data_IF_229641176511
#
_entry.id   IF_229641176511
#
_cell.length_a   1.000
_cell.length_b   1.000
_cell.length_c   1.000
_cell.angle_alpha   90.00
_cell.angle_beta   90.00
_cell.angle_gamma   90.00
#
_symmetry.space_group_name_H-M   'P 1'
#
loop_
_entity.id
_entity.type
_entity.pdbx_description
1 polymer ?
#
# COMPACT_ATOMS: atom_id res chain seq x y z
N UNK A 1 -9.42 -0.07 14.63
CA UNK A 1 -8.02 -0.30 14.47
C UNK A 1 -7.84 1.01 14.86
N UNK A 2 -6.00 0.53 15.01
CA UNK A 2 -5.21 2.04 15.35
C UNK A 2 -4.02 1.57 14.93
N UNK A 3 -3.18 2.80 15.10
CA UNK A 3 -1.62 2.94 14.78
C UNK A 3 -1.04 3.22 15.93
N UNK A 4 0.08 2.02 16.10
CA UNK A 4 0.99 2.57 17.52
C UNK A 4 1.99 3.53 17.21
N UNK A 5 2.31 4.54 16.44
CA UNK A 5 2.82 5.78 16.54
C UNK A 5 2.32 6.57 14.77
N UNK A 6 2.57 7.92 15.01
CA UNK A 6 2.45 8.70 13.39
C UNK A 6 2.84 7.94 11.91
N UNK A 7 2.04 8.05 10.86
CA UNK A 7 2.03 7.14 9.72
C UNK A 7 1.70 8.49 8.69
N UNK A 8 2.52 8.23 7.88
CA UNK A 8 3.07 9.19 6.48
C UNK A 8 2.34 8.00 5.42
N UNK A 9 1.17 8.33 4.91
CA UNK A 9 0.47 8.23 3.75
C UNK A 9 0.99 8.65 1.80
N UNK A 10 1.50 8.16 1.56
CA UNK A 10 2.22 8.69 0.22
C UNK A 10 0.91 8.58 -0.98
N UNK A 11 0.39 10.11 -1.60
CA UNK A 11 -0.51 9.68 -2.61
C UNK A 11 0.14 10.15 -3.74
N UNK A 12 -0.17 9.44 -4.70
CA UNK A 12 0.17 10.09 -6.28
C UNK A 12 -0.64 10.86 -6.79
N UNK A 13 -0.28 12.28 -7.60
CA UNK A 13 -1.61 13.05 -7.74
C UNK A 13 -2.19 12.23 -9.11
N UNK A 14 -1.34 11.71 -10.22
CA UNK A 14 -1.96 11.15 -11.27
C UNK A 14 -2.82 9.72 -10.72
N UNK A 15 -3.21 9.13 -9.85
CA UNK A 15 -3.88 8.27 -9.05
C UNK A 15 -5.02 8.89 -8.90
N UNK A 16 -5.83 8.99 -9.91
CA UNK A 16 -7.33 9.72 -9.87
C UNK A 16 -8.12 8.57 -8.28
N UNK A 17 -8.79 9.98 -7.98
CA UNK A 17 -9.65 9.53 -6.21
C UNK A 17 -8.67 9.30 -5.60
N UNK A 18 -7.26 8.84 -5.77
CA UNK A 18 -6.55 8.57 -4.07
C UNK A 18 -6.68 9.40 -3.64
N UNK A 19 -7.21 11.06 -3.49
CA UNK A 19 -7.09 12.11 -2.53
C UNK A 19 -7.82 11.85 -1.30
N UNK A 20 -9.15 11.71 -2.53
CA UNK A 20 -10.51 11.17 -1.15
C UNK A 20 -10.83 10.25 -0.53
N UNK A 21 -9.68 9.17 -1.21
CA UNK A 21 -10.06 7.48 -0.46
C UNK A 21 -9.01 7.84 0.72
N UNK A 22 -7.92 8.77 0.71
CA UNK A 22 -6.93 8.97 1.81
C UNK A 22 -7.20 9.97 2.65
N UNK A 23 -8.40 10.57 2.80
CA UNK A 23 -9.21 11.66 3.88
C UNK A 23 -10.06 10.58 4.28
N UNK A 24 -11.33 9.78 3.48
CA UNK A 24 -11.75 8.38 3.97
C UNK A 24 -10.77 8.00 4.92
N UNK A 25 -9.87 7.14 4.85
CA UNK A 25 -9.18 6.41 5.15
C UNK A 25 -8.50 7.05 6.57
N UNK A 26 -7.78 8.53 6.38
CA UNK A 26 -7.55 9.27 8.08
C UNK A 26 -8.70 9.77 8.58
N UNK A 27 -10.27 9.65 8.40
CA UNK A 27 -11.02 10.05 8.80
C UNK A 27 -11.54 8.58 9.68
N UNK A 28 -11.31 7.47 9.10
CA UNK A 28 -11.51 6.41 9.44
C UNK A 28 -10.39 5.78 10.52
N UNK A 29 -9.07 6.15 10.53
CA UNK A 29 -7.91 6.07 11.78
C UNK A 29 -8.63 7.32 12.81
N UNK A 30 -9.25 7.94 12.63
CA UNK A 30 -9.81 8.75 14.00
C UNK A 30 -10.96 8.06 14.65
N UNK A 31 -11.85 7.65 14.27
CA UNK A 31 -12.93 6.93 14.39
C UNK A 31 -12.75 5.63 15.31
N UNK A 32 -11.47 5.22 15.05
CA UNK A 32 -10.89 4.00 15.72
C UNK A 32 -10.88 4.35 17.44
N UNK A 33 -10.93 5.27 18.09
CA UNK A 33 -10.65 5.81 19.25
C UNK A 33 -11.81 6.00 19.69
N UNK A 34 -12.23 5.87 20.58
CA UNK A 34 -13.67 6.14 21.65
C UNK A 34 -13.06 7.38 22.10
N UNK A 35 -14.51 7.99 22.71
CA UNK A 35 -14.86 9.51 23.15
C UNK A 35 -13.70 9.79 24.50
N UNK A 36 -12.81 9.52 24.64
CA UNK A 36 -12.03 9.96 25.86
C UNK A 36 -10.47 9.91 25.49
N UNK A 37 -10.08 10.00 24.52
CA UNK A 37 -8.55 10.24 23.83
C UNK A 37 -8.35 11.51 23.91
N UNK A 38 -7.16 11.93 24.81
CA UNK A 38 -7.01 13.02 24.33
C UNK A 38 -6.48 13.83 23.35
N UNK A 39 -7.33 15.32 22.77
CA UNK A 39 -6.42 15.63 21.94
C UNK A 39 -5.57 15.73 21.56
N UNK A 40 -4.05 15.89 22.36
CA UNK A 40 -3.02 15.87 22.05
C UNK A 40 -2.33 14.18 21.74
N UNK A 41 -2.92 13.25 21.67
CA UNK A 41 -2.48 11.59 21.18
C UNK A 41 -3.30 11.60 19.31
N UNK A 42 -3.45 12.65 18.72
CA UNK A 42 -3.16 12.85 17.28
C UNK A 42 -2.20 11.72 16.58
N UNK A 43 -2.60 11.03 16.29
CA UNK A 43 -1.86 9.71 15.82
C UNK A 43 -1.81 10.44 14.14
N UNK A 44 -0.75 11.12 14.33
CA UNK A 44 -1.08 11.89 12.78
C UNK A 44 -0.77 10.78 11.56
N UNK A 45 -2.04 10.50 10.79
CA UNK A 45 -2.28 10.39 9.86
C UNK A 45 -1.67 11.51 8.80
N UNK A 46 -0.68 11.40 8.19
CA UNK A 46 -0.35 12.75 7.41
C UNK A 46 -0.36 11.97 6.08
N UNK A 47 -0.40 13.05 5.23
CA UNK A 47 -0.62 12.61 3.86
C UNK A 47 0.24 13.60 3.21
N UNK A 48 0.96 12.89 2.12
CA UNK A 48 1.88 13.85 1.31
C UNK A 48 2.20 13.16 0.06
N UNK A 49 2.19 14.56 -0.85
CA UNK A 49 2.22 14.06 -2.07
C UNK A 49 3.75 13.24 -2.75
N UNK A 50 3.87 12.20 -3.39
CA UNK A 50 4.24 11.24 -3.49
C UNK A 50 5.73 12.09 -4.54
N UNK A 51 5.32 12.50 -5.65
CA UNK A 51 5.93 13.32 -6.22
C UNK A 51 7.19 13.86 -5.38
N UNK A 52 6.36 14.51 -4.23
CA UNK A 52 7.93 15.41 -3.65
C UNK A 52 8.54 14.80 -2.75
N UNK A 53 8.07 13.85 -2.30
CA UNK A 53 8.44 12.71 -1.43
C UNK A 53 9.59 12.13 -1.86
N UNK A 54 9.27 11.56 -3.64
CA UNK A 54 9.91 10.14 -4.18
C UNK A 54 11.07 11.00 -5.17
N UNK A 55 10.67 12.26 -5.79
CA UNK A 55 11.17 13.00 -7.01
C UNK A 55 12.33 14.09 -7.03
N UNK A 56 12.43 14.49 -5.69
CA UNK A 56 13.34 15.84 -5.66
C UNK A 56 14.46 15.47 -5.12
N UNK A 57 15.53 16.51 -5.64
CA UNK A 57 16.61 16.60 -4.86
C UNK A 57 16.74 17.32 -3.40
N UNK A 58 15.56 17.42 -2.96
CA UNK A 58 15.49 18.01 -1.90
C UNK A 58 14.35 17.14 -1.32
N UNK A 59 14.22 15.86 -1.79
CA UNK A 59 13.11 14.59 -1.55
C UNK A 59 13.33 14.93 0.47
N UNK A 60 12.78 15.62 0.93
CA UNK A 60 12.51 15.12 2.34
C UNK A 60 12.48 13.97 3.02
N UNK A 61 13.83 13.60 4.06
CA UNK A 61 13.63 12.40 4.62
C UNK A 61 12.55 11.77 5.36
N UNK A 62 12.23 10.69 5.00
CA UNK A 62 11.19 9.85 5.20
C UNK A 62 11.44 9.00 6.57
N UNK A 63 10.99 9.97 7.38
CA UNK A 63 11.34 8.79 8.84
C UNK A 63 9.85 8.42 9.23
N UNK A 64 10.40 7.66 9.90
CA UNK A 64 8.61 6.73 10.72
C UNK A 64 8.39 5.75 9.81
N UNK A 65 7.17 5.30 10.09
CA UNK A 65 6.10 4.43 9.59
C UNK A 65 5.34 5.13 8.14
N UNK A 66 5.79 4.84 6.72
CA UNK A 66 5.18 5.62 5.45
C UNK A 66 4.91 4.16 4.83
N UNK A 67 3.54 4.57 3.59
CA UNK A 67 2.95 3.30 3.17
C UNK A 67 2.64 4.44 2.14
N UNK A 68 2.86 3.71 0.53
CA UNK A 68 2.10 4.43 -0.27
C UNK A 68 0.72 4.07 -0.57
N UNK A 69 0.34 5.25 -0.65
CA UNK A 69 -1.23 4.07 -1.20
C UNK A 69 -1.36 4.32 -2.53
N UNK A 70 -1.59 3.27 -3.03
CA UNK A 70 -2.55 2.63 -5.02
C UNK A 70 -3.89 2.55 -4.73
N UNK A 71 -4.58 3.33 -5.36
CA UNK A 71 -5.84 3.31 -5.19
C UNK A 71 -6.12 2.55 -6.60
N UNK A 72 -6.64 1.57 -6.97
CA UNK A 72 -6.80 0.58 -8.18
C UNK A 72 -8.76 0.96 -8.56
N UNK A 73 -8.59 1.34 -9.94
CA UNK A 73 -9.63 1.58 -10.31
C UNK A 73 -9.30 2.23 -11.99
N UNK A 74 -10.69 2.07 -13.07
CA UNK A 74 -10.38 1.90 -14.52
C UNK A 74 -9.45 2.86 -15.08
N UNK A 75 -9.21 4.19 -14.59
CA UNK A 75 -7.96 4.71 -15.09
C UNK A 75 -6.46 4.96 -14.29
N UNK A 76 -6.25 3.60 -13.52
CA UNK A 76 -5.16 3.48 -12.99
C UNK A 76 -4.12 2.98 -14.01
N UNK A 77 -2.14 3.56 -13.98
CA UNK A 77 -1.47 3.47 -14.70
C UNK A 77 -2.01 4.15 -15.95
N UNK A 78 -2.97 4.95 -16.49
CA UNK A 78 -3.26 5.13 -17.73
C UNK A 78 -3.04 6.77 -17.31
N UNK A 79 -2.50 7.35 -17.33
CA UNK A 79 -1.76 8.79 -16.30
C UNK A 79 -0.97 8.80 -17.93
N UNK A 80 -1.05 10.30 -17.86
CA UNK A 80 -0.24 10.73 -18.93
C UNK A 80 1.47 10.70 -18.44
N UNK A 81 2.50 10.14 -19.56
CA UNK A 81 4.17 10.06 -18.68
C UNK A 81 4.03 8.79 -17.79
N UNK A 82 3.10 7.94 -17.57
CA UNK A 82 3.64 7.00 -16.73
C UNK A 82 3.95 7.98 -15.04
N UNK A 83 3.39 8.03 -14.79
CA UNK A 83 3.76 8.68 -13.59
C UNK A 83 3.48 8.18 -12.16
N UNK A 84 2.47 7.41 -11.94
CA UNK A 84 1.82 6.22 -11.25
C UNK A 84 3.01 5.57 -11.50
N UNK A 85 3.13 4.61 -12.12
CA UNK A 85 3.99 3.26 -12.35
C UNK A 85 5.26 3.69 -11.82
N UNK A 86 6.36 5.08 -12.28
CA UNK A 86 7.55 5.21 -11.90
C UNK A 86 7.22 5.70 -10.33
N UNK A 87 7.00 6.33 -9.71
CA UNK A 87 6.61 6.58 -8.32
C UNK A 87 6.25 5.31 -7.55
N UNK A 88 5.36 4.43 -7.83
CA UNK A 88 5.16 2.80 -7.80
C UNK A 88 6.34 2.31 -7.52
N UNK A 89 7.27 2.19 -8.45
CA UNK A 89 8.71 2.08 -8.66
C UNK A 89 9.18 2.01 -7.74
N UNK A 90 9.33 4.12 -7.31
CA UNK A 90 10.53 4.25 -7.24
C UNK A 90 10.43 3.92 -5.06
N UNK A 91 8.88 3.71 -4.89
CA UNK A 91 8.54 3.39 -3.12
C UNK A 91 8.95 2.23 -2.83
N UNK A 92 8.89 1.06 -4.43
CA UNK A 92 9.59 0.17 -3.72
C UNK A 92 10.54 -0.07 -3.67
N UNK A 93 11.22 0.42 -4.64
CA UNK A 93 12.66 0.20 -4.58
C UNK A 93 13.17 1.09 -3.37
N UNK A 94 12.93 1.76 -2.70
CA UNK A 94 12.81 2.41 -1.47
C UNK A 94 12.01 1.39 -0.01
N UNK A 95 12.07 0.26 -0.51
CA UNK A 95 11.01 -0.84 0.12
C UNK A 95 10.08 -0.04 0.75
N UNK A 96 9.55 0.90 0.46
CA UNK A 96 7.79 1.33 0.94
C UNK A 96 7.16 0.57 0.49
N UNK A 97 5.89 0.42 1.92
CA UNK A 97 4.99 -1.20 1.71
C UNK A 97 3.83 0.02 0.58
N UNK A 98 3.18 -1.11 -0.01
CA UNK A 98 2.47 -0.35 -1.46
C UNK A 98 0.26 -0.94 -0.38
N UNK A 99 0.14 0.02 0.12
CA UNK A 99 -1.27 -0.29 0.30
C UNK A 99 -2.24 -0.36 -0.87
N UNK A 100 -2.81 -1.04 -1.51
CA UNK A 100 -3.72 -1.48 -2.35
C UNK A 100 -4.95 -1.46 -2.47
N UNK A 101 -5.79 -0.43 -2.84
CA UNK A 101 -7.26 -0.46 -2.49
C UNK A 101 -7.78 -0.68 -3.75
N UNK A 102 -8.90 -1.19 -3.82
CA UNK A 102 -9.73 -2.08 -5.31
C UNK A 102 -11.14 -1.51 -5.56
N UNK A 103 -11.30 -0.57 -5.82
CA UNK A 103 -12.72 0.22 -6.11
C UNK A 103 -13.46 -1.32 -6.41
N UNK A 104 -14.44 -1.49 -5.91
CA UNK A 104 -15.97 -2.51 -6.47
C UNK A 104 -16.82 -1.54 -7.16
N UNK A 105 -17.29 -0.33 -6.89
CA UNK A 105 -17.99 0.66 -7.37
C UNK A 105 -18.01 1.14 -9.02
N UNK A 106 -18.95 0.58 -10.01
CA UNK A 106 -18.34 0.59 -11.45
C UNK A 106 -18.83 2.29 -11.75
N UNK A 107 -19.60 3.13 -11.09
CA UNK A 107 -19.33 4.52 -10.81
C UNK A 107 -18.65 5.39 -10.60
N UNK A 108 -17.42 4.90 -9.96
CA UNK A 108 -16.63 5.58 -8.96
C UNK A 108 -15.29 4.70 -9.64
N UNK A 109 -15.45 3.58 -11.02
CA UNK A 109 -14.17 3.30 -11.71
C UNK A 109 -13.93 1.85 -11.59
N UNK A 110 -14.73 1.03 -10.59
CA UNK A 110 -14.77 -0.15 -10.19
C UNK A 110 -14.60 -1.14 -11.72
N UNK A 111 -13.60 -2.01 -11.43
CA UNK A 111 -13.52 -2.95 -12.97
C UNK A 111 -12.46 -4.21 -12.21
N UNK A 112 -13.34 -5.54 -12.97
CA UNK A 112 -13.06 -6.77 -12.14
C UNK A 112 -11.24 -7.04 -12.52
N UNK A 113 -10.46 -7.05 -11.74
CA UNK A 113 -9.26 -7.04 -11.02
C UNK A 113 -7.94 -7.99 -12.02
N UNK A 114 -8.89 -8.94 -12.96
CA UNK A 114 -8.05 -8.96 -13.97
C UNK A 114 -7.79 -7.76 -15.15
N UNK A 115 -8.15 -6.89 -15.16
CA UNK A 115 -7.99 -5.89 -15.92
C UNK A 115 -6.95 -5.01 -15.77
N UNK A 116 -5.99 -4.96 -14.57
CA UNK A 116 -5.17 -4.32 -14.17
C UNK A 116 -3.71 -5.15 -14.89
N UNK A 117 -3.83 -6.39 -14.93
CA UNK A 117 -2.98 -7.18 -15.79
C UNK A 117 -2.54 -7.04 -17.08
N UNK A 118 -3.54 -5.85 -17.95
CA UNK A 118 -3.35 -5.26 -18.93
C UNK A 118 -2.91 -4.02 -19.16
N UNK A 119 -3.50 -3.10 -18.33
CA UNK A 119 -3.06 -1.70 -17.85
C UNK A 119 -1.63 -1.82 -17.14
N UNK A 120 -1.24 -2.38 -15.94
CA UNK A 120 0.09 -2.30 -15.45
C UNK A 120 1.24 -2.60 -16.34
N UNK A 121 1.98 -1.39 -16.07
CA UNK A 121 3.65 -1.77 -16.32
C UNK A 121 4.22 -2.87 -16.57
N UNK A 122 4.80 -3.79 -17.59
CA UNK A 122 5.42 -5.23 -17.17
C UNK A 122 6.68 -4.78 -16.33
N UNK A 123 7.12 -4.09 -15.95
CA UNK A 123 8.33 -3.87 -15.39
C UNK A 123 7.65 -4.40 -13.56
N UNK A 124 6.73 -3.73 -13.49
CA UNK A 124 5.81 -3.60 -11.73
C UNK A 124 5.28 -5.23 -11.78
N UNK A 125 4.56 -5.99 -12.77
CA UNK A 125 4.37 -7.41 -13.13
C UNK A 125 5.70 -8.25 -12.67
N UNK A 126 6.72 -8.12 -13.38
CA UNK A 126 7.78 -8.79 -12.65
C UNK A 126 8.47 -8.96 -11.60
N UNK A 127 9.69 -9.56 -11.77
CA UNK A 127 10.75 -9.41 -10.72
C UNK A 127 12.08 -8.59 -11.04
N UNK A 128 12.55 -7.22 -9.97
CA UNK A 128 12.00 -7.92 -8.85
C UNK A 128 10.35 -7.27 -7.89
N UNK A 129 10.00 -6.77 -8.68
CA UNK A 129 8.88 -5.97 -8.43
C UNK A 129 7.33 -6.78 -8.05
N UNK A 130 6.98 -7.74 -8.63
CA UNK A 130 5.84 -8.43 -8.48
C UNK A 130 4.70 -7.83 -7.70
N UNK A 131 4.19 -6.45 -8.05
CA UNK A 131 3.13 -5.57 -7.12
C UNK A 131 2.27 -6.02 -6.63
N UNK A 132 1.87 -7.22 -7.46
CA UNK A 132 0.15 -8.05 -7.15
C UNK A 132 0.64 -9.23 -5.76
N UNK A 133 1.84 -9.50 -5.54
CA UNK A 133 1.76 -10.36 -4.85
C UNK A 133 1.37 -10.18 -3.32
N UNK A 134 1.22 -8.52 -3.01
CA UNK A 134 0.29 -8.59 -2.39
C UNK A 134 -1.71 -8.01 -2.73
N UNK A 135 -1.91 -8.40 -1.65
CA UNK A 135 -3.38 -8.88 -1.60
C UNK A 135 -3.72 -7.21 -2.13
N UNK A 136 -4.51 -6.75 -3.12
CA UNK A 136 -5.49 -5.08 -2.80
C UNK A 136 -6.77 -5.58 -1.97
N UNK A 137 -6.38 -5.03 -0.74
CA UNK A 137 -8.25 -4.56 -0.15
C UNK A 137 -9.01 -3.67 -1.20
N UNK A 138 -10.23 -5.30 -1.13
CA UNK A 138 -11.71 -4.36 -2.07
C UNK A 138 -12.54 -3.18 -1.51
N UNK A 139 -12.87 -2.10 -1.82
CA UNK A 139 -13.39 -0.88 -1.29
C UNK A 139 -14.89 -1.40 -2.19
N UNK A 140 -15.74 -2.03 -1.44
CA UNK A 140 -17.36 -1.87 -1.41
C UNK A 140 -18.21 -0.41 -1.19
N UNK A 141 -19.17 -0.65 -2.26
CA UNK A 141 -19.80 0.79 -2.16
C UNK A 141 -20.81 0.72 -0.98
N UNK A 142 -21.16 -0.14 -0.55
CA UNK A 142 -22.28 -0.31 0.39
C UNK A 142 -22.07 0.16 1.42
N UNK A 143 -22.50 0.86 2.47
CA UNK A 143 -21.90 1.19 3.56
C UNK A 143 -21.45 0.77 4.62
N UNK A 144 -21.93 -0.38 5.02
CA UNK A 144 -21.72 -1.07 5.85
C UNK A 144 -20.15 -2.00 5.69
N UNK A 145 -20.07 -2.09 4.48
CA UNK A 145 -19.07 -3.12 3.64
C UNK A 145 -17.85 -2.09 3.47
N UNK A 146 -17.94 -0.67 2.93
CA UNK A 146 -17.15 0.26 3.12
C UNK A 146 -16.45 0.80 4.35
N UNK A 147 -16.76 0.64 5.60
CA UNK A 147 -16.26 1.07 6.86
C UNK A 147 -15.66 -0.35 7.39
N UNK A 148 -15.93 -1.74 6.61
CA UNK A 148 -15.18 -2.88 7.11
C UNK A 148 -13.59 -2.47 6.22
N UNK A 149 -13.95 -2.23 4.48
CA UNK A 149 -12.79 -2.01 3.64
C UNK A 149 -12.03 -1.26 4.24
N UNK A 150 -12.39 0.31 4.92
CA UNK A 150 -11.55 1.23 5.31
C UNK A 150 -10.99 0.38 6.54
N UNK A 151 -11.66 -0.10 7.37
CA UNK A 151 -10.57 -1.12 8.74
C UNK A 151 -9.41 -1.85 8.02
N UNK A 152 -9.84 -2.76 7.49
CA UNK A 152 -9.13 -3.40 6.33
C UNK A 152 -8.17 -2.70 5.66
N UNK A 153 -8.16 -1.85 4.86
CA UNK A 153 -7.07 -0.98 4.43
C UNK A 153 -5.99 -0.31 5.74
N UNK A 154 -6.54 0.51 6.63
CA UNK A 154 -6.23 0.75 8.02
C UNK A 154 -4.88 -0.34 8.06
N UNK A 155 -5.73 -1.85 8.86
CA UNK A 155 -5.02 -2.77 8.97
C UNK A 155 -3.11 -3.14 7.96
N UNK A 156 -3.78 -3.28 7.01
CA UNK A 156 -2.80 -3.42 5.59
C UNK A 156 -1.51 -2.46 5.50
N UNK A 157 -1.89 -1.27 5.71
CA UNK A 157 -1.22 -0.42 6.56
C UNK A 157 -0.22 -0.26 7.95
N UNK A 158 -0.29 -1.11 8.50
CA UNK A 158 -0.14 -1.27 10.19
C UNK A 158 -0.83 -1.25 11.09
N UNK A 159 -2.36 -0.93 10.94
CA UNK A 159 -2.99 -0.68 12.38
C UNK A 159 -3.41 -1.75 12.81
N UNK A 160 -3.96 -1.86 14.28
CA UNK A 160 -3.79 -3.03 14.86
C UNK A 160 -5.20 -3.20 15.61
N UNK A 161 -5.78 -4.20 15.83
CA UNK A 161 -7.49 -3.80 16.73
C UNK A 161 -6.97 -3.06 18.15
N UNK A 162 -7.96 -2.43 18.05
CA UNK A 162 -7.81 -1.96 19.40
C UNK A 162 -7.93 -2.89 20.69
N UNK A 163 -9.02 -3.90 20.29
CA UNK A 163 -9.19 -4.75 21.66
C UNK A 163 -8.60 -6.35 21.09
N UNK A 164 -7.40 -6.23 20.65
CA UNK A 164 -6.46 -7.43 20.65
C UNK A 164 -5.71 -7.37 22.01
N UNK A 165 -6.21 -7.96 22.31
CA UNK A 165 -4.82 -8.38 23.96
C UNK A 165 -3.21 -8.34 23.62
N UNK A 166 -2.21 -8.55 24.51
CA UNK A 166 -0.66 -7.83 24.06
C UNK A 166 -0.16 -9.23 23.35
N UNK A 167 -0.87 -10.19 23.78
CA UNK A 167 -0.16 -11.51 23.11
C UNK A 167 -0.55 -11.65 21.90
N UNK A 168 -1.81 -11.02 21.34
CA UNK A 168 -2.53 -11.30 20.16
C UNK A 168 -1.34 -10.45 19.06
N UNK A 169 -1.77 -8.85 19.44
CA UNK A 169 -0.57 -8.05 18.65
C UNK A 169 0.72 -8.54 18.85
N UNK A 170 1.38 -9.41 19.64
CA UNK A 170 2.82 -9.74 19.20
C UNK A 170 2.76 -10.68 18.29
N UNK A 171 2.01 -11.97 17.98
CA UNK A 171 1.71 -13.04 17.47
C UNK A 171 1.76 -12.77 15.79
N UNK A 172 0.50 -11.50 15.60
CA UNK A 172 0.16 -10.55 14.32
C UNK A 172 1.39 -10.12 13.81
N UNK A 173 2.20 -9.33 14.80
CA UNK A 173 3.34 -8.78 13.99
C UNK A 173 4.58 -9.93 14.00
N UNK A 174 4.93 -10.99 14.92
CA UNK A 174 5.23 -12.26 14.26
C UNK A 174 4.90 -12.75 12.93
N UNK A 175 3.83 -12.72 12.75
CA UNK A 175 3.19 -13.36 11.88
C UNK A 175 3.48 -12.83 10.35
N UNK A 176 3.49 -11.85 10.52
CA UNK A 176 3.73 -10.48 9.16
C UNK A 176 5.37 -10.77 8.99
N UNK A 177 6.36 -10.68 9.84
CA UNK A 177 7.47 -10.95 9.60
C UNK A 177 8.02 -12.71 9.30
N UNK A 178 7.11 -13.01 9.32
CA UNK A 178 7.74 -15.08 8.98
C UNK A 178 7.04 -14.65 7.72
N UNK A 179 6.29 -14.08 6.85
CA UNK A 179 5.72 -13.57 5.72
C UNK A 179 6.84 -13.01 4.82
N UNK A 180 6.83 -12.43 5.36
CA UNK A 180 8.17 -11.13 4.80
C UNK A 180 9.40 -12.53 4.78
N UNK A 181 9.72 -13.07 5.53
CA UNK A 181 11.16 -13.77 5.78
C UNK A 181 11.14 -14.67 4.65
N UNK A 182 9.99 -15.95 4.72
CA UNK A 182 8.91 -16.58 3.84
C UNK A 182 10.08 -16.48 2.28
N UNK A 183 9.40 -15.36 1.81
CA UNK A 183 9.51 -14.75 0.42
C UNK A 183 10.90 -14.25 0.13
N UNK A 184 12.14 -14.20 1.75
CA UNK A 184 13.67 -14.14 1.12
C UNK A 184 14.05 -15.43 1.30
N UNK A 185 13.87 -16.54 1.68
CA UNK A 185 14.31 -17.55 1.41
C UNK A 185 14.12 -18.82 0.72
N UNK A 186 13.35 -18.18 -0.95
CA UNK A 186 13.10 -18.64 -1.85
C UNK A 186 14.10 -18.61 -2.89
N UNK A 187 14.93 -18.40 -2.56
CA UNK A 187 15.74 -18.12 -3.92
C UNK A 187 16.50 -19.57 -3.90
N UNK A 188 16.57 -20.15 -4.87
CA UNK A 188 17.80 -21.51 -4.86
C UNK A 188 18.47 -20.54 -5.78
N UNK A 189 20.16 -20.68 -5.59
CA UNK A 189 21.26 -19.96 -6.73
C UNK A 189 21.20 -20.96 -8.21
N UNK A 190 21.16 -19.87 -9.39
CA UNK A 190 21.22 -20.41 -10.41
C UNK A 190 22.77 -21.14 -10.91
N UNK A 191 22.51 -21.96 -11.27
CA UNK A 191 24.17 -23.24 -11.71
C UNK A 191 24.61 -22.21 -12.53
N UNK A 192 25.51 -21.59 -13.10
CA UNK A 192 25.77 -21.10 -13.44
C UNK A 192 26.26 -22.29 -14.86
N UNK A 193 25.80 -21.78 -15.96
CA UNK A 193 26.13 -22.72 -17.19
C UNK A 193 28.00 -22.07 -17.61
N UNK A 194 28.72 -22.88 -17.75
CA UNK A 194 30.08 -23.18 -18.45
C UNK A 194 29.95 -22.83 -19.88
N UNK A 195 30.80 -21.96 -21.00
CA UNK A 195 30.37 -21.96 -22.03
C UNK A 195 30.81 -22.83 -22.69
N UNK A 196 30.31 -23.69 -23.72
CA UNK A 196 30.40 -25.02 -24.85
C UNK A 196 31.32 -24.31 -25.67
N UNK A 197 32.76 -24.54 -25.57
CA UNK A 197 34.20 -24.22 -27.02
C UNK A 197 33.36 -25.27 -27.58
N UNK A 198 33.07 -25.12 -28.67
CA UNK A 198 32.85 -26.18 -29.89
C UNK A 198 34.17 -26.83 -30.42
N UNK A 199 34.30 -27.65 -31.54
CA UNK A 199 35.80 -27.61 -32.29
C UNK A 199 35.98 -27.48 -33.55
#
# INVERSE_FOLDING_TARGET
VAFSGPVTILVCRGNVGVRDLSELVKTAAGEGRGSTASAEAVTAVVIRDAEEALEGANAAPLSGHVVFLLYLNDKTFLDAGGVVARLVQAAMDRRIAIAMVHEQEPSCGGVPFANFFQQTPQVLLQQPYKLYNTVAVPLYPAPAHRKVSLRLVLSSMGAVPCDAGPLQRRWQLLRRHIAVARLVRRRPAEPRQEPVVQP
#
